data_IF_597765532788
#
_entry.id   IF_597765532788
#
_cell.length_a   1.000
_cell.length_b   1.000
_cell.length_c   1.000
_cell.angle_alpha   90.00
_cell.angle_beta   90.00
_cell.angle_gamma   90.00
#
_symmetry.space_group_name_H-M   'P 1'
#
loop_
_entity.id
_entity.type
_entity.pdbx_description
1 polymer ?
#
# COMPACT_ATOMS: atom_id res chain seq x y z
N UNK A 1 -3.94 -0.96 -27.06
CA UNK A 1 -4.71 -0.48 -26.64
C UNK A 1 -4.97 0.84 -26.99
N UNK A 2 -4.90 1.97 -27.73
CA UNK A 2 -5.24 2.08 -29.28
C UNK A 2 -4.81 3.60 -29.24
N UNK A 3 -4.82 3.21 -30.71
CA UNK A 3 -4.09 3.88 -31.95
C UNK A 3 -5.04 5.45 -32.10
N UNK A 4 -4.49 6.76 -32.22
CA UNK A 4 -5.15 7.37 -33.48
C UNK A 4 -4.95 8.71 -33.47
N UNK A 5 -3.99 9.25 -33.87
CA UNK A 5 -3.79 11.30 -33.81
C UNK A 5 -5.32 11.59 -35.07
N UNK A 6 -5.83 12.70 -34.79
CA UNK A 6 -6.65 13.31 -35.07
C UNK A 6 -5.97 14.73 -35.86
N UNK A 7 -6.09 14.49 -37.51
CA UNK A 7 -5.75 15.94 -38.21
C UNK A 7 -7.45 16.15 -39.17
N UNK A 8 -7.87 16.80 -39.09
CA UNK A 8 -8.83 17.29 -39.98
C UNK A 8 -9.00 18.80 -39.81
N UNK A 9 -9.05 19.29 -40.85
CA UNK A 9 -9.20 20.09 -42.16
C UNK A 9 -9.94 21.62 -41.87
N UNK A 10 -9.60 22.69 -42.69
CA UNK A 10 -10.14 23.56 -42.80
C UNK A 10 -11.44 23.67 -43.88
N UNK A 11 -12.44 24.17 -43.69
CA UNK A 11 -14.05 24.73 -44.58
C UNK A 11 -14.50 25.28 -44.06
N UNK A 12 -14.84 26.30 -44.70
CA UNK A 12 -15.33 27.23 -45.85
C UNK A 12 -15.48 28.87 -45.57
N UNK A 13 -15.33 29.34 -47.02
CA UNK A 13 -16.07 31.09 -46.96
C UNK A 13 -17.33 30.37 -47.63
N UNK A 14 -18.55 31.37 -47.68
CA UNK A 14 -19.70 31.19 -48.62
C UNK A 14 -19.82 32.82 -48.97
N UNK A 15 -19.04 32.98 -50.39
CA UNK A 15 -19.65 34.40 -51.12
C UNK A 15 -21.40 34.41 -51.51
N UNK A 16 -21.91 35.28 -51.10
CA UNK A 16 -23.39 35.55 -51.56
C UNK A 16 -23.34 36.64 -52.57
N UNK A 17 -23.77 36.32 -53.60
CA UNK A 17 -23.74 37.55 -55.21
C UNK A 17 -24.96 37.83 -55.46
N UNK A 18 -25.35 39.23 -56.13
CA UNK A 18 -26.28 39.63 -57.36
C UNK A 18 -28.01 39.31 -56.59
N UNK A 19 -28.30 40.63 -57.61
CA UNK A 19 -28.43 41.45 -58.20
C UNK A 19 -29.57 42.23 -58.47
N UNK A 20 -30.13 43.12 -59.46
CA UNK A 20 -30.87 43.77 -59.92
C UNK A 20 -31.27 45.11 -59.49
N UNK A 21 -32.07 46.60 -60.00
CA UNK A 21 -32.66 46.75 -61.11
C UNK A 21 -32.39 47.79 -61.56
N UNK A 22 -32.36 47.40 -63.20
CA UNK A 22 -32.49 48.60 -63.85
C UNK A 22 -33.68 48.53 -64.71
N UNK A 23 -34.13 50.02 -65.39
CA UNK A 23 -34.63 50.99 -66.00
C UNK A 23 -35.32 52.21 -65.56
N UNK A 24 -35.84 53.05 -65.93
CA UNK A 24 -35.75 53.16 -67.71
C UNK A 24 -35.47 55.18 -67.48
N UNK A 25 -35.38 55.76 -68.78
CA UNK A 25 -35.44 57.11 -69.19
C UNK A 25 -36.98 57.29 -69.50
N UNK A 26 -37.36 58.46 -70.26
CA UNK A 26 -36.51 59.68 -70.87
C UNK A 26 -36.87 61.15 -70.24
N UNK A 27 -36.04 62.22 -71.06
CA UNK A 27 -36.38 63.45 -71.35
C UNK A 27 -37.15 64.83 -71.10
N UNK A 28 -36.87 65.77 -70.40
CA UNK A 28 -37.54 66.94 -71.14
C UNK A 28 -36.36 68.03 -70.68
N UNK A 29 -36.24 69.20 -72.41
CA UNK A 29 -35.65 70.07 -72.11
C UNK A 29 -36.11 71.01 -71.39
N UNK A 30 -35.84 72.33 -70.65
CA UNK A 30 -35.83 73.70 -71.39
C UNK A 30 -35.39 74.70 -70.44
N UNK A 31 -35.16 75.38 -71.31
CA UNK A 31 -34.90 77.12 -70.53
C UNK A 31 -33.75 77.39 -69.50
N UNK A 32 -32.74 78.41 -69.98
CA UNK A 32 -32.52 79.65 -69.49
C UNK A 32 -31.64 80.03 -68.14
N UNK A 33 -30.91 79.76 -67.90
CA UNK A 33 -30.08 81.51 -67.67
C UNK A 33 -28.49 81.23 -67.90
N UNK A 34 -28.14 82.05 -69.10
CA UNK A 34 -27.09 82.17 -69.00
C UNK A 34 -26.85 83.50 -68.21
N UNK A 35 -26.05 83.20 -66.54
CA UNK A 35 -26.11 84.11 -65.99
C UNK A 35 -24.10 85.09 -66.59
N UNK A 36 -24.02 86.28 -66.58
CA UNK A 36 -22.65 86.73 -66.60
C UNK A 36 -21.18 86.38 -66.13
N UNK A 37 -20.35 86.03 -67.10
CA UNK A 37 -19.17 85.40 -66.17
C UNK A 37 -18.14 86.99 -65.83
N UNK A 38 -18.64 87.11 -64.81
CA UNK A 38 -18.04 88.01 -63.78
C UNK A 38 -16.72 87.42 -63.39
N UNK A 39 -15.52 88.39 -63.50
CA UNK A 39 -13.89 87.81 -63.55
C UNK A 39 -13.63 87.50 -62.41
N UNK A 40 -13.97 86.77 -62.41
CA UNK A 40 -13.94 85.78 -60.61
C UNK A 40 -12.10 85.62 -60.74
N UNK A 41 -11.93 86.37 -59.85
CA UNK A 41 -10.44 86.28 -59.35
C UNK A 41 -9.93 84.81 -59.19
N UNK A 42 -8.78 83.91 -59.67
CA UNK A 42 -8.12 83.15 -59.80
C UNK A 42 -8.09 82.36 -58.23
N UNK A 43 -7.68 83.44 -57.42
CA UNK A 43 -8.00 82.75 -56.08
C UNK A 43 -9.01 82.45 -55.84
N UNK A 44 -9.99 82.53 -55.64
CA UNK A 44 -11.41 82.24 -55.22
C UNK A 44 -11.99 80.95 -55.83
N UNK A 45 -11.30 80.62 -57.20
CA UNK A 45 -11.22 79.28 -57.14
C UNK A 45 -10.48 78.01 -57.22
N UNK A 46 -9.35 78.66 -56.58
CA UNK A 46 -8.16 77.55 -55.72
C UNK A 46 -8.86 77.90 -54.24
N UNK A 47 -9.37 78.63 -53.85
CA UNK A 47 -10.09 77.85 -52.47
C UNK A 47 -11.23 77.43 -52.51
N UNK A 48 -12.32 77.75 -52.85
CA UNK A 48 -13.54 76.64 -53.23
C UNK A 48 -12.83 75.47 -53.40
N UNK A 49 -11.57 75.43 -54.90
CA UNK A 49 -11.37 74.02 -54.93
C UNK A 49 -10.26 73.12 -53.80
N UNK A 50 -9.48 73.73 -53.28
CA UNK A 50 -9.26 73.50 -51.65
C UNK A 50 -9.78 73.24 -50.85
N UNK A 51 -11.00 73.98 -50.70
CA UNK A 51 -12.24 73.63 -49.90
C UNK A 51 -12.86 72.34 -49.65
N UNK A 52 -13.17 72.22 -50.79
CA UNK A 52 -13.70 70.91 -51.64
C UNK A 52 -12.91 69.46 -51.46
N UNK A 53 -11.68 69.42 -51.76
CA UNK A 53 -10.39 68.32 -52.31
C UNK A 53 -10.06 68.32 -50.81
N UNK A 54 -9.51 69.54 -50.17
CA UNK A 54 -9.11 69.13 -48.89
C UNK A 54 -9.69 68.06 -48.20
N UNK A 55 -10.92 68.18 -47.81
CA UNK A 55 -11.85 67.78 -47.04
C UNK A 55 -11.81 65.74 -47.50
N UNK A 56 -11.84 66.05 -48.92
CA UNK A 56 -12.19 64.48 -49.71
C UNK A 56 -10.86 63.56 -49.73
N UNK A 57 -9.59 64.70 -49.52
CA UNK A 57 -8.46 64.04 -49.29
C UNK A 57 -8.28 63.44 -47.98
N UNK A 58 -8.11 64.70 -47.34
CA UNK A 58 -8.39 64.30 -45.63
C UNK A 58 -8.82 63.49 -44.68
N UNK A 59 -9.92 63.03 -45.22
CA UNK A 59 -11.33 61.89 -44.89
C UNK A 59 -11.09 60.71 -44.74
N UNK A 60 -10.27 59.89 -46.00
CA UNK A 60 -9.95 58.58 -46.19
C UNK A 60 -8.71 58.75 -45.03
N UNK A 61 -7.88 59.21 -44.97
CA UNK A 61 -6.32 59.30 -44.51
C UNK A 61 -6.93 59.54 -42.88
N UNK A 62 -7.70 60.38 -41.93
CA UNK A 62 -8.44 60.03 -41.02
C UNK A 62 -8.67 58.39 -40.43
N UNK A 63 -9.96 58.28 -41.51
CA UNK A 63 -10.80 56.88 -40.94
C UNK A 63 -9.55 55.73 -40.91
N UNK A 64 -8.19 55.86 -41.77
CA UNK A 64 -7.17 54.64 -41.85
C UNK A 64 -6.53 55.05 -40.79
N UNK A 65 -5.99 56.59 -40.18
CA UNK A 65 -5.33 56.63 -38.94
C UNK A 65 -6.00 56.04 -37.70
N UNK A 66 -7.42 56.28 -37.68
CA UNK A 66 -8.60 55.44 -36.28
C UNK A 66 -8.29 54.29 -36.98
N UNK A 67 -8.56 54.04 -37.75
CA UNK A 67 -8.73 52.08 -37.91
C UNK A 67 -6.86 51.66 -37.02
N UNK A 68 -5.58 51.82 -37.80
CA UNK A 68 -4.30 51.93 -36.99
C UNK A 68 -4.54 51.97 -35.61
N UNK A 69 -5.27 53.21 -35.00
CA UNK A 69 -5.09 52.93 -33.69
C UNK A 69 -5.82 51.86 -33.17
N UNK A 70 -6.85 51.60 -33.68
CA UNK A 70 -7.89 50.90 -32.90
C UNK A 70 -7.06 49.00 -33.07
N UNK A 71 -6.22 49.27 -34.02
CA UNK A 71 -5.32 47.47 -34.60
C UNK A 71 -4.24 47.92 -33.67
N UNK A 72 -3.26 48.98 -33.05
CA UNK A 72 -2.80 48.68 -32.25
C UNK A 72 -3.11 48.77 -31.11
N UNK A 73 -4.49 49.22 -30.37
CA UNK A 73 -4.69 48.89 -29.00
C UNK A 73 -5.05 47.33 -28.80
N UNK A 74 -5.68 47.36 -30.09
CA UNK A 74 -6.37 45.80 -30.27
C UNK A 74 -5.26 44.57 -30.10
N UNK A 75 -3.74 44.76 -30.25
CA UNK A 75 -2.80 44.48 -30.34
C UNK A 75 -2.15 44.00 -29.23
N UNK A 76 -1.64 45.71 -28.86
CA UNK A 76 -1.67 45.63 -27.44
C UNK A 76 -2.65 44.96 -26.31
N UNK A 77 -3.58 45.06 -26.39
CA UNK A 77 -4.69 44.14 -25.24
C UNK A 77 -4.46 42.31 -25.84
N UNK A 78 -4.24 42.09 -27.34
CA UNK A 78 -3.41 40.94 -27.35
C UNK A 78 -2.13 40.41 -26.49
N UNK A 79 -1.14 41.64 -26.55
CA UNK A 79 -0.16 41.01 -25.92
C UNK A 79 -0.46 41.09 -24.73
N UNK A 80 -1.01 42.11 -23.88
CA UNK A 80 -1.07 41.74 -22.38
C UNK A 80 -2.00 40.53 -22.28
N UNK A 81 -2.81 40.07 -22.97
CA UNK A 81 -3.26 38.63 -22.98
C UNK A 81 -2.30 37.46 -22.23
N UNK A 82 -1.43 37.25 -23.99
CA UNK A 82 -0.50 36.81 -24.33
C UNK A 82 0.43 36.51 -23.08
N UNK A 83 0.83 37.72 -22.34
CA UNK A 83 1.65 37.71 -21.59
C UNK A 83 1.30 37.03 -20.08
N UNK A 84 -0.03 37.01 -20.05
CA UNK A 84 -0.72 36.99 -18.40
C UNK A 84 -0.41 35.12 -18.98
N UNK A 85 -0.79 35.12 -20.04
CA UNK A 85 -1.56 33.40 -20.07
C UNK A 85 0.03 32.67 -20.39
N UNK A 86 1.21 33.34 -20.70
CA UNK A 86 2.47 32.88 -20.79
C UNK A 86 3.37 32.94 -19.40
N UNK A 87 2.51 33.29 -18.07
CA UNK A 87 3.01 33.04 -16.52
C UNK A 87 2.42 32.03 -16.22
N UNK A 88 0.86 31.96 -16.56
CA UNK A 88 -0.26 31.09 -16.14
C UNK A 88 0.59 29.61 -16.15
N UNK A 89 0.87 29.37 -17.58
CA UNK A 89 1.34 28.26 -18.59
C UNK A 89 2.73 27.97 -17.25
N UNK A 90 3.43 28.92 -17.68
CA UNK A 90 4.89 28.76 -16.75
C UNK A 90 4.62 28.17 -15.35
N UNK A 91 3.42 28.94 -15.10
CA UNK A 91 3.23 28.86 -12.66
C UNK A 91 2.89 27.11 -13.00
N UNK A 92 1.74 26.97 -14.52
CA UNK A 92 1.09 25.68 -14.27
C UNK A 92 2.32 24.30 -14.53
N UNK A 93 3.25 24.80 -15.07
CA UNK A 93 4.48 23.70 -15.45
C UNK A 93 4.89 23.19 -14.18
N UNK A 94 5.16 24.56 -13.35
CA UNK A 94 5.91 24.60 -12.42
C UNK A 94 5.55 23.97 -11.18
N UNK A 95 3.98 23.87 -10.64
CA UNK A 95 3.12 23.22 -10.13
C UNK A 95 2.75 22.06 -10.60
N UNK A 96 2.96 21.32 -12.02
CA UNK A 96 2.93 19.99 -12.25
C UNK A 96 4.56 19.27 -11.92
N UNK A 97 5.70 20.19 -12.03
CA UNK A 97 6.64 19.60 -11.77
C UNK A 97 6.87 19.10 -9.98
N UNK A 98 6.29 19.96 -9.66
CA UNK A 98 6.84 19.63 -8.02
C UNK A 98 5.64 18.40 -7.55
N UNK A 99 4.23 18.32 -8.09
CA UNK A 99 3.34 17.42 -8.17
C UNK A 99 3.96 16.08 -8.55
N UNK A 100 4.47 15.86 -9.94
CA UNK A 100 5.46 14.85 -9.98
C UNK A 100 6.59 14.57 -9.76
N UNK A 101 7.35 15.23 -8.42
CA UNK A 101 8.34 15.08 -7.67
C UNK A 101 7.79 14.47 -6.31
N UNK A 102 6.64 14.81 -5.65
CA UNK A 102 5.67 14.48 -4.47
C UNK A 102 5.71 13.00 -4.97
N UNK A 103 5.17 12.48 -6.08
CA UNK A 103 4.38 11.61 -6.65
C UNK A 103 5.66 10.70 -6.33
N UNK A 104 6.77 10.78 -7.35
CA UNK A 104 7.73 10.00 -7.16
C UNK A 104 8.63 9.46 -5.93
N UNK A 105 8.33 10.99 -4.99
CA UNK A 105 8.82 10.50 -3.24
C UNK A 105 7.70 9.72 -2.54
N UNK A 106 6.46 9.48 -3.04
CA UNK A 106 5.20 9.16 -2.37
C UNK A 106 5.51 7.37 -2.94
N UNK A 107 5.95 7.05 -4.05
CA UNK A 107 5.89 6.01 -5.19
C UNK A 107 7.36 5.55 -4.31
N UNK A 108 8.42 5.87 -4.38
CA UNK A 108 9.79 5.58 -3.60
C UNK A 108 9.29 4.96 -1.80
N UNK A 109 8.45 5.62 -1.10
CA UNK A 109 8.40 5.52 -0.04
C UNK A 109 7.07 4.15 0.16
N UNK A 110 6.59 4.11 -0.53
CA UNK A 110 5.43 2.67 -0.98
C UNK A 110 6.50 1.79 -1.17
N UNK A 111 7.63 1.57 -2.10
CA UNK A 111 8.21 0.48 -2.78
C UNK A 111 9.02 0.11 -1.24
N UNK A 112 9.24 1.16 -0.47
CA UNK A 112 10.08 1.33 1.10
C UNK A 112 9.36 0.27 2.05
N UNK A 113 8.44 0.76 2.33
CA UNK A 113 7.28 -0.37 2.79
C UNK A 113 7.16 -1.19 2.57
N UNK A 114 6.57 -1.58 1.27
CA UNK A 114 6.68 -2.83 1.18
C UNK A 114 7.76 -3.72 0.94
N UNK A 115 8.92 -3.06 0.69
CA UNK A 115 10.04 -3.95 1.05
C UNK A 115 10.17 -4.60 2.90
N UNK A 116 9.98 -3.53 3.68
CA UNK A 116 9.85 -3.76 4.87
C UNK A 116 8.80 -4.79 5.41
N UNK A 117 7.82 -4.61 5.03
CA UNK A 117 6.25 -5.81 5.07
C UNK A 117 6.86 -6.75 4.87
N UNK A 118 7.75 -7.17 3.35
CA UNK A 118 8.39 -8.19 3.31
C UNK A 118 9.44 -8.91 3.53
N UNK A 119 9.88 -8.23 4.47
CA UNK A 119 11.26 -8.75 5.49
C UNK A 119 10.79 -9.19 6.74
N UNK A 120 9.74 -8.05 7.41
CA UNK A 120 9.14 -8.82 8.37
C UNK A 120 8.17 -9.84 8.22
N UNK A 121 7.85 -10.42 7.25
CA UNK A 121 6.69 -11.48 6.52
C UNK A 121 7.96 -12.08 6.78
N UNK A 122 8.79 -12.58 5.82
CA UNK A 122 10.59 -13.26 5.67
C UNK A 122 10.99 -13.74 7.21
N UNK A 123 10.97 -13.32 7.96
CA UNK A 123 11.32 -13.13 9.40
C UNK A 123 10.41 -13.86 10.54
N UNK A 124 9.12 -14.13 10.00
CA UNK A 124 7.81 -14.07 10.80
C UNK A 124 7.70 -16.07 10.47
N UNK A 125 7.89 -16.34 9.16
CA UNK A 125 8.10 -17.55 8.73
C UNK A 125 9.35 -18.33 8.75
N UNK A 126 10.36 -17.68 9.39
CA UNK A 126 11.83 -17.99 9.88
C UNK A 126 11.41 -18.45 11.40
N UNK A 127 10.75 -17.32 12.27
CA UNK A 127 10.56 -17.91 13.62
C UNK A 127 9.89 -19.30 13.68
N UNK A 128 8.82 -18.98 12.56
CA UNK A 128 7.50 -19.81 12.96
C UNK A 128 8.30 -22.06 12.69
N UNK A 129 8.83 -21.71 11.66
CA UNK A 129 9.91 -23.00 11.71
C UNK A 129 10.44 -23.00 12.55
N UNK A 130 11.39 -22.14 13.28
CA UNK A 130 12.35 -22.17 13.64
C UNK A 130 11.12 -23.06 15.16
N UNK A 131 10.47 -22.16 15.71
CA UNK A 131 9.25 -23.02 16.51
C UNK A 131 8.41 -23.95 16.56
N UNK A 132 8.05 -24.70 15.29
CA UNK A 132 8.06 -26.00 14.95
C UNK A 132 9.28 -26.95 15.26
N UNK A 133 10.32 -26.53 14.84
CA UNK A 133 11.31 -27.64 14.99
C UNK A 133 11.45 -27.25 16.55
N UNK A 134 11.45 -26.55 17.29
CA UNK A 134 11.64 -26.77 19.05
C UNK A 134 10.71 -27.85 19.67
N UNK A 135 9.62 -27.33 19.00
CA UNK A 135 7.92 -27.95 19.80
C UNK A 135 8.03 -29.44 19.18
N UNK A 136 8.52 -29.27 18.10
CA UNK A 136 8.93 -31.21 17.80
C UNK A 136 10.27 -32.26 18.33
N UNK A 137 11.08 -31.06 18.49
CA UNK A 137 12.12 -32.05 19.29
C UNK A 137 11.37 -32.11 20.97
N UNK A 138 10.81 -30.87 21.72
CA UNK A 138 10.01 -31.12 22.70
C UNK A 138 9.18 -32.84 22.92
N UNK A 139 8.15 -32.72 21.63
CA UNK A 139 7.65 -34.18 21.78
C UNK A 139 8.33 -35.18 21.86
N UNK A 140 9.24 -35.18 20.80
CA UNK A 140 10.66 -36.44 21.01
C UNK A 140 10.72 -36.86 22.23
N UNK A 141 11.47 -35.39 23.35
CA UNK A 141 11.92 -35.58 24.35
C UNK A 141 11.09 -35.94 25.12
N UNK A 142 9.50 -35.85 25.11
CA UNK A 142 8.82 -36.13 26.17
C UNK A 142 8.48 -37.26 25.83
N UNK A 143 8.40 -38.17 24.31
CA UNK A 143 8.30 -39.47 24.32
C UNK A 143 9.25 -40.23 24.79
N UNK A 144 10.62 -40.32 24.44
CA UNK A 144 11.51 -40.47 24.81
C UNK A 144 11.47 -41.32 26.27
N UNK A 145 10.72 -39.82 27.37
CA UNK A 145 10.81 -39.60 28.99
C UNK A 145 9.60 -40.63 28.88
N UNK A 146 8.52 -40.55 28.21
CA UNK A 146 7.62 -41.58 27.94
C UNK A 146 8.05 -43.50 27.97
N UNK A 147 9.00 -43.54 27.36
CA UNK A 147 9.07 -45.01 26.72
C UNK A 147 10.52 -45.48 27.88
N UNK A 148 11.12 -44.44 28.33
CA UNK A 148 11.82 -44.59 29.49
C UNK A 148 11.53 -44.94 30.60
N UNK A 149 10.33 -44.14 31.06
CA UNK A 149 9.02 -44.82 32.61
C UNK A 149 8.65 -45.87 32.06
N UNK A 150 8.00 -46.17 31.07
CA UNK A 150 7.37 -47.66 30.74
C UNK A 150 8.94 -48.50 31.11
N UNK A 151 9.61 -48.29 30.78
CA UNK A 151 10.94 -49.30 30.85
C UNK A 151 11.20 -49.64 32.23
N UNK A 152 11.30 -48.77 32.98
CA UNK A 152 11.70 -48.28 33.98
C UNK A 152 10.36 -49.11 35.34
N UNK A 153 8.97 -49.16 35.08
CA UNK A 153 8.14 -49.93 35.53
C UNK A 153 8.22 -51.19 34.78
N UNK A 154 8.47 -51.87 33.94
CA UNK A 154 8.66 -52.72 33.28
C UNK A 154 10.04 -53.89 34.36
N UNK A 155 11.34 -53.66 34.40
CA UNK A 155 11.88 -53.43 35.06
C UNK A 155 11.73 -53.67 36.98
N UNK A 156 10.95 -52.59 37.17
CA UNK A 156 10.16 -52.86 38.83
C UNK A 156 9.50 -53.92 38.99
N UNK A 157 8.64 -54.47 37.80
CA UNK A 157 7.63 -55.59 38.08
C UNK A 157 8.91 -56.75 37.96
N UNK A 158 9.45 -57.23 37.02
CA UNK A 158 10.33 -58.46 37.68
C UNK A 158 11.28 -58.14 38.31
N UNK A 159 11.63 -57.33 38.99
CA UNK A 159 12.16 -57.18 40.63
C UNK A 159 11.37 -57.44 41.77
N UNK A 160 10.00 -57.37 41.51
CA UNK A 160 8.47 -57.34 42.40
C UNK A 160 8.15 -59.56 42.20
N UNK A 161 8.56 -59.76 40.91
CA UNK A 161 8.36 -60.99 40.84
C UNK A 161 9.62 -61.82 41.46
N UNK A 162 10.22 -61.57 41.46
CA UNK A 162 11.92 -61.53 41.69
C UNK A 162 12.19 -61.64 43.27
N UNK A 163 11.09 -60.87 43.79
CA UNK A 163 11.14 -60.65 45.63
C UNK A 163 9.48 -61.96 46.22
N UNK A 164 9.01 -61.91 45.26
CA UNK A 164 7.70 -62.85 45.64
C UNK A 164 8.09 -64.38 45.56
N UNK A 165 9.00 -64.61 44.81
CA UNK A 165 9.98 -65.97 44.26
C UNK A 165 11.17 -66.27 45.40
N UNK A 166 11.73 -65.20 45.96
CA UNK A 166 12.56 -64.69 47.14
C UNK A 166 12.05 -65.14 48.40
N UNK A 167 10.78 -64.87 48.91
CA UNK A 167 10.24 -64.66 50.05
C UNK A 167 9.43 -66.58 49.87
N UNK A 168 9.15 -66.94 48.76
CA UNK A 168 8.53 -68.49 48.77
C UNK A 168 9.60 -69.31 49.18
N UNK A 169 10.78 -69.05 48.57
CA UNK A 169 12.43 -69.93 48.40
C UNK A 169 12.53 -69.92 50.08
N UNK A 170 13.14 -68.25 51.01
CA UNK A 170 13.29 -67.92 52.32
C UNK A 170 11.56 -69.08 52.94
N UNK A 171 11.03 -68.94 52.99
CA UNK A 171 9.63 -69.85 53.44
C UNK A 171 9.96 -71.08 53.68
N UNK A 172 10.29 -71.76 52.03
CA UNK A 172 10.27 -73.08 52.39
C UNK A 172 11.82 -73.61 53.08
N UNK A 173 12.87 -72.72 52.87
CA UNK A 173 14.20 -73.16 53.36
C UNK A 173 14.03 -73.22 55.32
N UNK A 174 12.83 -71.72 55.70
CA UNK A 174 12.81 -72.28 56.87
C UNK A 174 12.01 -73.51 57.55
N UNK A 175 10.52 -74.04 56.55
CA UNK A 175 9.83 -75.19 56.83
C UNK A 175 10.91 -76.35 56.92
N UNK A 176 11.81 -76.39 55.64
CA UNK A 176 12.47 -77.52 56.25
C UNK A 176 13.58 -77.74 56.83
N UNK A 177 13.77 -76.18 57.51
CA UNK A 177 14.59 -76.54 58.97
C UNK A 177 14.22 -76.73 60.20
N UNK A 178 12.66 -76.24 59.81
CA UNK A 178 12.05 -77.09 61.22
C UNK A 178 11.42 -78.45 61.10
N UNK A 179 11.47 -78.55 59.54
CA UNK A 179 11.31 -80.70 59.51
C UNK A 179 12.28 -81.20 60.38
N UNK A 180 13.66 -80.30 59.87
CA UNK A 180 14.59 -80.98 60.19
C UNK A 180 15.26 -81.18 61.93
N UNK A 181 14.59 -80.58 62.63
CA UNK A 181 14.58 -80.27 64.18
C UNK A 181 15.95 -79.04 64.58
N UNK A 182 16.30 -78.17 63.23
CA UNK A 182 17.04 -77.34 63.38
C UNK A 182 16.06 -75.72 64.43
N UNK A 183 16.00 -75.99 65.61
CA UNK A 183 16.16 -74.71 66.12
C UNK A 183 16.57 -72.88 65.63
N UNK A 184 15.50 -72.28 65.42
CA UNK A 184 15.75 -71.12 64.22
C UNK A 184 16.43 -70.63 65.71
N UNK A 185 18.21 -69.63 65.60
CA UNK A 185 18.01 -68.99 66.53
C UNK A 185 18.27 -67.55 66.09
N UNK A 186 18.04 -66.43 66.93
CA UNK A 186 17.70 -65.27 66.81
C UNK A 186 18.68 -64.26 65.59
N UNK A 187 20.46 -64.85 65.13
CA UNK A 187 21.07 -64.93 64.67
C UNK A 187 21.49 -65.48 63.77
N UNK A 188 20.34 -65.86 62.80
CA UNK A 188 20.98 -67.39 61.68
C UNK A 188 21.60 -66.67 60.72
N UNK A 189 22.92 -67.37 60.99
CA UNK A 189 24.25 -67.02 60.15
C UNK A 189 24.09 -67.67 58.47
N UNK A 190 22.60 -68.49 59.20
CA UNK A 190 22.62 -69.52 56.97
C UNK A 190 21.94 -68.18 56.02
N UNK A 191 21.58 -66.92 57.28
CA UNK A 191 20.67 -66.22 55.44
C UNK A 191 19.69 -65.96 55.06
N UNK A 192 18.86 -66.91 56.26
CA UNK A 192 17.52 -67.30 55.54
C UNK A 192 17.12 -65.54 55.95
N UNK A 193 17.22 -65.02 56.66
CA UNK A 193 16.32 -63.71 57.31
C UNK A 193 17.26 -62.54 56.33
N UNK A 194 18.19 -62.60 56.43
CA UNK A 194 18.93 -61.62 55.25
C UNK A 194 17.77 -61.90 53.65
N UNK A 195 17.25 -63.14 53.06
CA UNK A 195 16.67 -63.27 52.14
C UNK A 195 15.42 -62.75 52.29
N UNK A 196 14.56 -62.84 53.13
CA UNK A 196 13.45 -62.24 53.51
C UNK A 196 13.51 -60.70 54.11
N UNK A 197 14.31 -60.44 54.57
CA UNK A 197 14.76 -58.82 54.71
C UNK A 197 14.65 -58.18 53.40
N UNK A 198 15.81 -58.86 52.08
CA UNK A 198 15.59 -58.83 51.00
C UNK A 198 13.98 -58.14 50.16
N UNK A 199 13.64 -59.74 50.40
CA UNK A 199 12.57 -59.74 49.73
C UNK A 199 11.48 -58.53 50.20
N UNK A 200 11.43 -58.31 51.69
CA UNK A 200 10.81 -57.13 52.05
C UNK A 200 11.28 -55.72 51.57
N UNK A 201 12.38 -55.59 51.50
CA UNK A 201 13.03 -53.94 50.96
C UNK A 201 12.81 -53.88 49.54
N UNK A 202 12.68 -55.07 48.75
CA UNK A 202 12.15 -55.41 47.44
C UNK A 202 10.60 -55.12 46.61
N UNK A 203 10.26 -55.56 47.89
CA UNK A 203 8.69 -54.96 47.54
C UNK A 203 8.03 -54.07 48.51
N UNK A 204 8.97 -53.00 49.35
CA UNK A 204 8.45 -51.99 49.80
C UNK A 204 8.73 -50.70 48.62
N UNK A 205 9.73 -51.07 47.63
CA UNK A 205 10.07 -50.23 47.00
C UNK A 205 8.59 -49.63 46.26
N UNK A 206 8.71 -48.22 46.62
CA UNK A 206 7.41 -47.59 46.18
C UNK A 206 7.45 -47.91 44.74
N UNK A 207 6.67 -48.04 44.11
CA UNK A 207 6.43 -47.77 42.47
C UNK A 207 5.63 -46.45 42.50
N UNK A 208 7.02 -45.52 42.37
CA UNK A 208 7.07 -43.98 42.10
C UNK A 208 5.81 -43.47 41.21
N UNK A 209 4.40 -43.60 41.80
CA UNK A 209 3.35 -42.97 41.85
C UNK A 209 3.43 -41.79 42.62
N UNK A 210 4.28 -41.22 41.50
CA UNK A 210 4.21 -39.42 41.35
C UNK A 210 2.92 -39.13 40.67
N UNK A 211 1.97 -39.08 41.23
CA UNK A 211 1.68 -37.67 41.71
C UNK A 211 1.57 -36.53 40.87
N UNK A 212 1.12 -36.90 39.43
CA UNK A 212 0.72 -35.80 38.48
C UNK A 212 -0.52 -36.35 38.78
N UNK A 213 -1.15 -35.94 40.35
CA UNK A 213 -2.34 -35.13 40.36
C UNK A 213 -2.29 -33.50 41.06
N UNK A 214 -2.77 -32.52 40.94
CA UNK A 214 -3.35 -31.27 41.24
C UNK A 214 -2.65 -30.04 41.24
N UNK A 215 -1.39 -30.00 40.44
CA UNK A 215 -0.53 -28.65 40.31
C UNK A 215 -1.40 -27.44 39.33
N UNK A 216 -2.61 -28.19 38.67
CA UNK A 216 -3.07 -27.17 38.25
C UNK A 216 -4.21 -26.33 38.79
N UNK A 217 -3.86 -26.04 39.66
CA UNK A 217 -4.44 -24.22 40.21
C UNK A 217 -3.64 -22.90 39.80
N UNK A 218 -4.01 -22.54 39.39
CA UNK A 218 -3.78 -20.87 39.58
C UNK A 218 -2.52 -20.02 38.85
N UNK A 219 -2.84 -20.01 37.99
CA UNK A 219 -2.06 -18.59 37.18
C UNK A 219 -3.42 -18.21 36.86
N UNK A 220 -4.52 -17.43 36.85
CA UNK A 220 -5.07 -16.62 36.23
C UNK A 220 -4.26 -15.76 35.73
N UNK A 221 -5.06 -15.88 33.94
CA UNK A 221 -4.73 -14.65 33.12
C UNK A 221 -5.02 -13.31 33.92
N UNK A 222 -3.65 -12.66 33.96
CA UNK A 222 -3.74 -11.37 33.99
C UNK A 222 -3.71 -10.83 32.86
N UNK A 223 -4.70 -10.89 32.29
CA UNK A 223 -5.36 -10.17 31.12
C UNK A 223 -4.77 -8.69 31.96
N UNK A 224 -4.15 -7.82 31.98
CA UNK A 224 -4.05 -6.65 31.51
C UNK A 224 -4.65 -5.63 30.50
N UNK A 225 -5.69 -5.72 30.85
CA UNK A 225 -6.76 -4.38 29.73
C UNK A 225 -5.48 -3.49 29.47
N UNK A 226 -5.38 -3.63 27.73
CA UNK A 226 -4.88 -1.93 27.46
C UNK A 226 -6.02 -0.83 27.32
N UNK A 227 -5.08 0.04 28.39
CA UNK A 227 -5.88 1.51 28.13
C UNK A 227 -5.35 2.35 26.92
N UNK A 228 -6.17 2.20 26.24
CA UNK A 228 -6.39 3.43 25.38
C UNK A 228 -7.05 4.60 25.42
N UNK A 229 -6.15 5.67 25.43
CA UNK A 229 -6.29 7.10 25.85
C UNK A 229 -5.46 7.57 24.57
#
# INVERSE_FOLDING_TARGET
MESEPTSTTPVAVPRTELPVDVNDLPTRLDSSTRQPVTPFSPLTHVLILTSILGPVALFPYLAVRRHLLSIHRKIGEVGAVSAVLQRDLKTALLEASIRREEHERLRALIDETRRDVEKVKTEENKRELARATVNERMRRDLEDLMVERQKTRAGLSTLRDLSSSLADIAAFMHEVEVQQGFVSRKNDGRGIERIRQLAYKLQGLPVQREGIREGYHRRRLFFVGSDWE
#
